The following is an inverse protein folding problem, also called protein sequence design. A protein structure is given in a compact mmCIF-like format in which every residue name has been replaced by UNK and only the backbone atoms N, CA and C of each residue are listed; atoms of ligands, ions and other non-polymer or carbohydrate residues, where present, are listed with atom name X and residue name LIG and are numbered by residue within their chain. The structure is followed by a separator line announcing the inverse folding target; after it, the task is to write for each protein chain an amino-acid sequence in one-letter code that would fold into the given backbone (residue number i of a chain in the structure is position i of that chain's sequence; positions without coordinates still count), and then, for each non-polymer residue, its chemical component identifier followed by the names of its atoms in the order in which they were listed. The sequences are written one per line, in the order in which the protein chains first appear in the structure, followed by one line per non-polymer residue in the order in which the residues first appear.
data_IF_919385452250
#
_entry.id   IF_919385452250
#
_cell.length_a   1.000
_cell.length_b   1.000
_cell.length_c   1.000
_cell.angle_alpha   90.00
_cell.angle_beta   90.00
_cell.angle_gamma   90.00
#
_symmetry.space_group_name_H-M   'P 1'
#
loop_
_entity.id
_entity.type
_entity.pdbx_description
1 polymer ?
#
# COMPACT_ATOMS: atom_id res chain seq x y z
N UNK A 1 2.98 19.76 -15.83
CA UNK A 1 2.10 19.50 -14.21
C UNK A 1 3.51 20.40 -13.78
N UNK A 2 2.77 21.65 -13.00
CA UNK A 2 3.56 22.49 -11.80
C UNK A 2 3.65 21.92 -10.66
N UNK A 3 4.70 21.32 -10.43
CA UNK A 3 5.34 21.24 -8.94
C UNK A 3 5.29 22.23 -7.88
N UNK A 4 5.05 22.29 -6.25
CA UNK A 4 4.76 22.89 -5.76
C UNK A 4 6.35 22.49 -4.26
N UNK A 5 5.90 21.65 -4.10
CA UNK A 5 7.46 21.21 -3.52
C UNK A 5 8.17 19.79 -4.15
N UNK A 6 9.39 20.49 -3.73
CA UNK A 6 10.74 19.61 -4.55
C UNK A 6 11.17 18.58 -3.16
N UNK A 7 11.49 17.01 -3.14
CA UNK A 7 12.37 16.37 -1.73
C UNK A 7 13.65 16.04 -2.84
N UNK A 8 14.46 16.57 -1.87
CA UNK A 8 15.73 16.84 -2.31
C UNK A 8 16.08 15.61 -1.42
N UNK A 9 17.17 14.33 -1.92
CA UNK A 9 17.75 13.93 -0.45
C UNK A 9 18.70 12.51 -0.65
N UNK A 10 19.53 12.28 -0.27
CA UNK A 10 20.41 10.98 0.13
C UNK A 10 19.71 9.82 -0.17
N UNK A 11 19.99 9.17 -1.36
CA UNK A 11 19.52 8.01 -1.33
C UNK A 11 20.12 6.94 -0.16
N UNK A 12 21.02 7.02 0.29
CA UNK A 12 21.45 6.19 1.45
C UNK A 12 21.34 6.51 2.44
N UNK A 13 19.74 5.76 2.85
CA UNK A 13 19.78 6.11 4.24
C UNK A 13 18.25 7.00 4.18
N UNK A 14 18.21 7.85 3.57
CA UNK A 14 17.14 9.03 3.37
C UNK A 14 16.01 8.41 2.88
N UNK A 15 16.08 7.91 1.95
CA UNK A 15 14.96 7.28 0.85
C UNK A 15 13.73 7.08 1.70
N UNK A 16 13.08 6.13 2.62
CA UNK A 16 13.03 5.79 3.24
C UNK A 16 11.55 6.78 3.45
N UNK A 17 12.77 7.98 4.30
CA UNK A 17 11.79 9.02 4.74
C UNK A 17 11.38 10.23 3.82
N UNK A 18 12.26 10.43 2.79
CA UNK A 18 11.64 11.13 1.53
C UNK A 18 10.48 10.89 0.74
N UNK A 19 10.26 9.17 0.74
CA UNK A 19 9.29 8.53 0.15
C UNK A 19 8.16 8.91 1.32
N UNK A 20 7.88 8.71 2.71
CA UNK A 20 7.03 8.96 3.71
C UNK A 20 6.50 10.39 3.43
N UNK A 21 7.29 11.26 3.59
CA UNK A 21 7.29 12.59 3.83
C UNK A 21 6.43 12.99 2.32
N UNK A 22 6.87 13.12 1.58
CA UNK A 22 6.14 12.59 -0.08
C UNK A 22 4.37 12.37 0.05
N UNK A 23 4.98 11.11 0.84
CA UNK A 23 3.01 10.30 0.58
C UNK A 23 2.32 11.61 0.99
N UNK A 24 2.82 11.79 2.83
CA UNK A 24 2.10 12.48 3.71
C UNK A 24 1.44 14.00 3.22
N UNK A 25 1.83 14.65 2.77
CA UNK A 25 2.07 15.99 1.80
C UNK A 25 1.13 15.61 0.48
N UNK A 26 1.41 14.62 -0.50
CA UNK A 26 0.59 14.44 -1.19
C UNK A 26 -0.81 14.07 -0.93
N UNK A 27 -0.77 13.32 0.18
CA UNK A 27 -2.69 13.26 0.76
C UNK A 27 -2.97 14.31 1.39
N UNK A 28 -2.22 15.62 1.88
CA UNK A 28 -2.58 16.53 2.23
C UNK A 28 -3.01 17.55 1.13
N UNK A 29 -2.89 17.30 -0.55
CA UNK A 29 -2.98 18.08 -1.46
C UNK A 29 -2.18 18.84 -1.86
N UNK A 30 -0.92 18.22 -1.14
CA UNK A 30 0.48 19.50 -2.00
C UNK A 30 1.22 18.53 -3.34
N UNK A 31 1.25 19.18 -4.33
CA UNK A 31 1.81 18.90 -5.67
C UNK A 31 3.10 18.47 -5.58
N UNK A 32 3.84 17.24 -5.24
CA UNK A 32 5.05 17.23 -4.74
C UNK A 32 5.84 16.70 -5.50
N UNK A 33 7.08 17.35 -6.29
CA UNK A 33 8.29 16.48 -6.82
C UNK A 33 9.16 15.48 -5.73
N UNK A 34 8.93 13.80 -6.26
CA UNK A 34 9.92 13.59 -5.46
C UNK A 34 10.54 12.12 -6.49
N UNK A 35 11.75 12.13 -6.82
CA UNK A 35 12.46 11.56 -8.33
C UNK A 35 12.71 9.89 -7.86
N UNK A 36 12.38 9.08 -8.27
CA UNK A 36 12.43 7.50 -8.32
C UNK A 36 12.57 7.12 -9.66
N UNK A 37 12.23 7.75 -10.94
CA UNK A 37 12.37 7.80 -12.41
C UNK A 37 13.69 8.11 -13.29
N UNK A 38 14.52 9.11 -12.55
CA UNK A 38 15.50 9.17 -13.30
C UNK A 38 16.31 8.72 -13.33
N UNK A 39 16.22 7.44 -13.08
CA UNK A 39 17.50 5.88 -12.85
C UNK A 39 17.57 5.43 -14.28
N UNK A 40 16.96 5.63 -15.14
CA UNK A 40 17.17 5.19 -16.89
C UNK A 40 18.43 5.85 -17.53
N UNK A 41 18.78 7.66 -17.30
CA UNK A 41 19.51 8.13 -17.95
C UNK A 41 21.13 8.56 -17.66
N UNK A 42 21.60 8.42 -16.49
CA UNK A 42 23.14 8.27 -16.01
C UNK A 42 23.53 9.89 -16.63
N UNK A 43 22.93 10.69 -17.00
CA UNK A 43 23.38 12.48 -17.17
C UNK A 43 22.23 13.47 -16.25
N UNK A 44 23.14 14.59 -16.22
CA UNK A 44 22.22 15.49 -15.54
C UNK A 44 21.45 15.72 -16.19
N UNK A 45 19.88 15.85 -16.03
CA UNK A 45 18.96 15.43 -16.67
C UNK A 45 18.63 17.86 -16.11
N UNK A 46 18.88 18.15 -16.93
CA UNK A 46 18.07 19.88 -17.02
C UNK A 46 16.70 19.79 -16.27
N UNK A 47 16.20 18.87 -16.89
CA UNK A 47 14.78 18.56 -16.36
C UNK A 47 15.01 18.80 -14.39
N UNK A 48 15.54 18.63 -13.74
CA UNK A 48 15.66 18.25 -12.38
C UNK A 48 15.99 19.73 -11.61
N UNK A 49 16.65 20.77 -12.71
CA UNK A 49 16.76 21.84 -12.06
C UNK A 49 15.63 22.86 -12.76
N UNK A 50 14.77 22.72 -13.80
CA UNK A 50 13.69 23.09 -14.48
C UNK A 50 12.48 22.96 -13.31
N UNK A 51 12.44 21.82 -12.77
CA UNK A 51 11.55 21.45 -11.70
C UNK A 51 12.03 22.47 -10.30
N UNK A 52 12.96 22.64 -10.11
CA UNK A 52 13.08 23.08 -8.77
C UNK A 52 13.07 24.62 -8.79
N UNK A 53 13.33 25.09 -10.44
CA UNK A 53 12.65 26.39 -10.69
C UNK A 53 10.94 26.91 -10.47
N UNK A 54 10.27 25.84 -10.91
CA UNK A 54 8.66 25.95 -10.83
C UNK A 54 8.21 25.90 -8.95
N UNK A 55 8.89 24.79 -8.04
CA UNK A 55 8.84 24.68 -7.28
C UNK A 55 8.67 25.94 -5.97
N UNK A 56 8.54 26.10 -5.06
CA UNK A 56 8.49 27.35 -3.72
C UNK A 56 8.79 26.54 -2.74
N UNK A 57 8.71 25.30 -2.55
CA UNK A 57 9.18 24.93 -0.95
C UNK A 57 10.42 23.63 -1.51
N UNK A 58 11.37 23.40 -1.11
CA UNK A 58 12.54 22.41 -1.25
C UNK A 58 12.78 21.37 0.11
N UNK A 59 12.46 20.50 0.44
CA UNK A 59 12.80 19.74 1.28
C UNK A 59 14.03 19.09 0.91
N UNK A 60 14.77 18.64 2.32
CA UNK A 60 16.18 18.41 2.42
C UNK A 60 16.27 17.09 3.39
N UNK A 61 16.65 16.33 2.57
CA UNK A 61 16.50 14.81 3.69
C UNK A 61 17.73 14.23 4.42
N UNK A 62 18.00 14.58 5.60
CA UNK A 62 19.39 14.70 5.72
C UNK A 62 19.41 13.02 7.02
N UNK A 63 19.65 11.98 6.60
CA UNK A 63 19.99 10.87 6.66
C UNK A 63 21.65 11.26 7.83
N UNK A 64 21.99 10.37 8.41
CA UNK A 64 23.49 10.49 9.09
C UNK A 64 24.47 10.27 7.80
N UNK A 65 26.11 11.15 7.84
CA UNK A 65 26.39 11.52 7.07
C UNK A 65 25.91 11.62 5.40
N UNK A 66 24.70 12.47 5.31
CA UNK A 66 23.96 12.65 4.06
C UNK A 66 25.05 14.10 3.22
N UNK A 67 25.78 14.89 3.93
CA UNK A 67 26.18 15.93 3.37
C UNK A 67 27.90 15.06 2.91
N UNK A 68 28.51 13.85 3.25
CA UNK A 68 30.12 13.99 3.36
C UNK A 68 30.58 14.10 2.20
N UNK A 69 29.32 13.43 0.88
CA UNK A 69 29.73 13.06 -0.53
C UNK A 69 29.60 14.86 -1.09
N UNK A 70 29.23 15.39 -0.46
CA UNK A 70 29.26 16.57 -1.04
C UNK A 70 29.96 17.78 -1.25
N UNK A 71 31.26 17.31 -0.60
CA UNK A 71 32.50 17.80 -1.15
C UNK A 71 32.75 17.68 -2.28
N UNK A 72 32.40 16.49 -3.15
CA UNK A 72 32.37 16.66 -4.73
C UNK A 72 31.11 17.46 -5.27
N UNK A 73 31.65 18.15 -6.38
CA UNK A 73 31.28 19.12 -6.97
C UNK A 73 30.12 18.87 -8.04
N UNK A 74 30.61 17.02 -8.46
CA UNK A 74 29.30 16.73 -8.90
C UNK A 74 28.38 15.69 -7.95
N UNK A 75 28.42 16.00 -6.88
CA UNK A 75 27.54 15.31 -6.28
C UNK A 75 25.84 16.14 -6.28
N UNK A 76 25.05 14.34 -6.72
CA UNK A 76 23.91 15.67 -6.92
C UNK A 76 23.06 16.06 -6.02
N UNK A 77 22.87 16.22 -4.62
CA UNK A 77 22.65 16.47 -3.40
C UNK A 77 23.11 17.92 -3.46
N UNK A 78 24.38 18.08 -3.45
CA UNK A 78 25.26 19.43 -3.31
C UNK A 78 24.76 20.23 -4.48
N UNK A 79 24.76 19.39 -5.63
CA UNK A 79 24.27 20.70 -7.07
C UNK A 79 22.72 21.01 -6.85
N UNK A 80 21.58 20.03 -6.02
CA UNK A 80 19.66 20.43 -6.19
C UNK A 80 20.55 21.85 -4.55
N UNK A 81 21.15 21.47 -3.44
CA UNK A 81 20.97 22.35 -2.60
C UNK A 81 21.94 23.29 -3.13
N UNK A 82 22.80 23.76 -3.89
CA UNK A 82 23.61 24.93 -4.33
C UNK A 82 22.26 25.79 -4.96
N UNK A 83 21.81 24.98 -5.94
CA UNK A 83 20.91 25.29 -7.10
C UNK A 83 19.69 26.33 -6.52
N UNK A 84 18.85 25.79 -5.25
CA UNK A 84 17.94 26.03 -4.60
C UNK A 84 18.31 27.15 -3.79
N UNK A 85 19.45 27.06 -3.16
CA UNK A 85 20.31 28.49 -2.95
C UNK A 85 20.39 29.77 -3.50
N UNK A 86 21.09 29.40 -4.43
CA UNK A 86 20.83 30.44 -5.53
C UNK A 86 19.54 31.00 -6.39
N UNK A 87 19.05 30.32 -6.25
CA UNK A 87 18.07 30.86 -6.36
C UNK A 87 16.44 31.78 -5.67
N UNK A 88 16.64 31.30 -3.89
CA UNK A 88 16.03 32.00 -2.91
C UNK A 88 14.72 30.85 -2.45
N UNK A 89 15.38 29.35 -2.76
CA UNK A 89 14.07 28.91 -2.61
C UNK A 89 13.46 28.68 -1.32
N UNK A 90 12.57 28.59 -0.90
CA UNK A 90 12.09 28.07 0.53
C UNK A 90 12.72 26.52 0.98
N UNK A 91 13.95 26.72 1.86
CA UNK A 91 14.65 25.48 1.92
C UNK A 91 14.34 24.83 3.29
N UNK A 92 14.20 23.50 3.59
CA UNK A 92 13.74 22.74 4.92
C UNK A 92 14.35 22.03 5.08
N UNK A 93 15.61 21.44 5.84
CA UNK A 93 16.14 20.31 6.46
C UNK A 93 15.55 19.73 7.03
N UNK A 94 15.64 18.33 6.95
CA UNK A 94 14.93 17.54 7.16
C UNK A 94 15.77 16.38 8.07
N UNK A 95 16.15 16.45 9.12
CA UNK A 95 17.43 16.30 9.63
C UNK A 95 17.06 14.53 10.35
N UNK A 96 17.32 13.22 10.21
CA UNK A 96 17.27 12.13 10.68
C UNK A 96 17.71 11.99 12.09
N UNK A 97 17.86 10.85 12.83
CA UNK A 97 18.52 10.64 14.07
C UNK A 97 19.97 10.19 13.82
N UNK A 98 20.63 11.13 14.39
CA UNK A 98 22.32 10.84 14.32
C UNK A 98 22.72 11.35 12.85
N UNK A 99 21.65 12.36 12.57
CA UNK A 99 22.45 13.49 11.41
C UNK A 99 23.73 14.92 12.37
N UNK A 100 24.16 14.92 11.69
CA UNK A 100 25.05 16.02 12.14
C UNK A 100 26.19 17.00 11.06
N UNK A 101 26.12 18.13 11.33
CA UNK A 101 26.55 18.79 10.16
C UNK A 101 28.04 18.39 9.73
N UNK A 102 28.41 18.26 9.14
CA UNK A 102 30.29 17.84 8.42
C UNK A 102 30.72 19.18 9.08
N UNK A 103 32.08 19.00 9.21
CA UNK A 103 33.45 19.61 10.17
C UNK A 103 33.63 20.73 8.57
N UNK A 104 33.53 19.68 7.63
CA UNK A 104 33.90 20.15 6.12
C UNK A 104 33.19 20.42 5.05
N UNK A 105 32.64 21.36 5.18
CA UNK A 105 31.36 21.85 4.00
C UNK A 105 31.73 23.00 2.89
N UNK A 106 31.26 22.55 1.73
CA UNK A 106 31.20 23.33 0.42
C UNK A 106 30.97 24.74 0.59
N UNK A 107 31.63 26.22 0.44
CA UNK A 107 31.41 27.42 1.42
C UNK A 107 30.24 27.59 0.70
N UNK A 108 29.68 27.33 -0.41
CA UNK A 108 28.50 28.05 -0.77
C UNK A 108 27.21 26.97 -0.23
N UNK A 109 27.51 26.39 0.40
CA UNK A 109 26.21 25.26 1.12
C UNK A 109 26.03 25.77 2.09
N UNK A 110 27.09 26.59 3.09
CA UNK A 110 27.46 27.10 4.65
C UNK A 110 25.70 27.53 5.09
N UNK A 111 25.15 28.49 4.20
CA UNK A 111 23.98 28.87 3.96
C UNK A 111 22.52 27.96 4.55
N UNK A 112 23.07 26.75 4.46
CA UNK A 112 21.76 25.96 4.46
C UNK A 112 21.87 25.82 5.91
N UNK A 113 22.61 25.83 6.97
CA UNK A 113 22.73 25.89 8.42
C UNK A 113 21.89 27.01 9.04
N UNK A 114 21.25 28.16 8.42
CA UNK A 114 20.84 28.81 8.84
C UNK A 114 19.18 28.96 8.50
N UNK A 115 19.04 27.70 7.76
CA UNK A 115 17.24 27.78 7.26
C UNK A 115 16.72 26.83 8.31
N UNK A 116 15.18 26.70 8.31
CA UNK A 116 14.61 26.55 10.02
C UNK A 116 14.46 24.98 9.43
N UNK A 117 15.23 23.92 10.11
CA UNK A 117 14.81 22.53 10.50
C UNK A 117 14.24 21.99 11.07
N UNK A 118 13.99 20.59 10.80
CA UNK A 118 12.94 19.91 11.36
C UNK A 118 13.58 18.50 11.53
N UNK A 119 14.22 18.40 13.13
CA UNK A 119 14.51 16.88 13.65
C UNK A 119 13.51 15.27 13.65
N UNK A 120 13.72 14.56 13.26
CA UNK A 120 12.63 13.54 12.82
C UNK A 120 12.86 12.73 13.99
N UNK A 121 11.75 12.36 14.93
CA UNK A 121 11.87 11.71 15.73
C UNK A 121 10.46 10.36 15.15
N UNK A 122 10.96 9.07 14.99
CA UNK A 122 9.42 7.80 14.41
C UNK A 122 8.71 7.82 15.52
N UNK A 123 8.55 7.93 16.59
CA UNK A 123 7.74 7.61 17.68
C UNK A 123 6.93 9.03 17.24
N UNK A 124 7.28 10.23 17.14
CA UNK A 124 6.31 11.17 17.02
C UNK A 124 5.99 11.73 15.27
N UNK A 125 6.14 10.94 14.87
CA UNK A 125 6.32 11.27 13.33
C UNK A 125 4.89 12.18 12.72
N UNK A 126 3.78 12.36 13.07
CA UNK A 126 2.73 13.04 13.11
C UNK A 126 3.26 14.73 12.99
N UNK A 127 3.80 14.54 14.44
CA UNK A 127 4.36 15.73 15.15
C UNK A 127 5.59 16.60 14.12
N UNK A 128 6.15 15.78 13.53
CA UNK A 128 7.28 15.86 12.41
C UNK A 128 6.41 16.61 11.12
N UNK A 129 5.48 15.94 10.38
CA UNK A 129 4.82 16.18 9.67
C UNK A 129 4.24 18.17 9.64
N UNK A 130 3.56 17.92 11.11
CA UNK A 130 2.80 18.94 11.69
C UNK A 130 3.85 20.55 11.27
N UNK A 131 5.23 20.26 11.79
CA UNK A 131 5.86 21.05 11.68
C UNK A 131 6.82 21.22 10.29
N UNK A 132 6.94 20.49 9.28
CA UNK A 132 7.16 20.11 7.78
C UNK A 132 6.18 21.86 7.41
N UNK A 133 4.61 21.05 7.54
CA UNK A 133 3.60 22.16 6.92
C UNK A 133 3.68 23.38 7.46
N UNK A 134 4.04 23.59 8.79
CA UNK A 134 4.32 24.66 9.07
C UNK A 134 5.58 26.03 8.69
N UNK A 135 5.89 25.25 8.02
CA UNK A 135 7.49 25.73 7.75
C UNK A 135 7.64 25.79 5.98
N UNK A 136 6.52 25.13 5.17
CA UNK A 136 6.16 25.48 3.82
C UNK A 136 5.59 26.59 3.84
N UNK A 137 5.89 27.27 2.58
CA UNK A 137 5.47 28.72 2.13
C UNK A 137 4.50 28.05 1.21
N UNK A 138 4.64 27.34 0.44
CA UNK A 138 3.54 27.33 -0.79
C UNK A 138 1.90 27.31 0.60
N UNK A 139 0.81 27.63 -0.03
CA UNK A 139 -0.37 27.50 0.20
C UNK A 139 -0.87 26.47 -0.41
N UNK A 140 -1.33 25.26 0.52
CA UNK A 140 -2.25 24.36 -0.12
C UNK A 140 -3.10 25.05 -1.05
N UNK A 141 -3.73 24.68 -1.94
CA UNK A 141 -5.56 25.09 -2.54
C UNK A 141 -6.27 24.07 -1.25
N UNK A 142 -6.87 24.60 -0.75
CA UNK A 142 -7.82 24.19 0.09
C UNK A 142 -8.81 23.45 -1.45
N UNK A 143 -8.55 21.71 -1.11
CA UNK A 143 -10.05 20.71 -2.09
C UNK A 143 -11.16 22.03 -1.50
N UNK A 144 -11.73 23.55 -1.97
CA UNK A 144 -12.96 23.48 -1.47
C UNK A 144 -14.32 22.06 -1.52
N UNK A 145 -14.37 21.55 -0.65
CA UNK A 145 -15.37 21.02 -1.29
C UNK A 145 -16.75 21.41 -2.38
N UNK A 146 -16.28 20.71 -3.27
CA UNK A 146 -17.48 20.15 -4.32
C UNK A 146 -17.94 18.96 -3.64
N UNK A 147 -19.04 18.97 -3.34
CA UNK A 147 -20.29 18.37 -3.53
C UNK A 147 -19.95 16.68 -2.52
N UNK A 148 -21.12 16.54 -1.69
CA UNK A 148 -20.98 15.22 -1.10
C UNK A 148 -21.58 14.50 -2.24
N UNK A 149 -20.97 13.67 -2.57
CA UNK A 149 -20.76 12.81 -3.26
C UNK A 149 -19.58 12.11 -4.74
N UNK A 150 -19.69 10.84 -3.91
CA UNK A 150 -18.43 10.23 -4.68
C UNK A 150 -16.52 10.86 -4.73
N UNK A 151 -16.52 10.59 -3.59
CA UNK A 151 -14.81 10.39 -3.41
C UNK A 151 -14.86 8.83 -3.84
N UNK A 152 -13.62 8.98 -5.51
CA UNK A 152 -13.57 7.82 -5.70
C UNK A 152 -12.90 6.24 -4.51
N UNK A 153 -13.11 5.34 -5.10
CA UNK A 153 -13.05 4.51 -3.81
C UNK A 153 -11.90 3.74 -4.75
N UNK A 154 -10.45 4.03 -4.13
CA UNK A 154 -9.03 3.28 -4.35
C UNK A 154 -9.14 1.76 -3.88
N UNK A 155 -9.33 0.85 -5.12
CA UNK A 155 -8.81 -0.37 -4.89
C UNK A 155 -7.41 -0.58 -5.55
N UNK A 156 -6.63 -1.63 -4.43
CA UNK A 156 -5.28 -2.00 -4.89
C UNK A 156 -5.53 -3.35 -5.23
N UNK A 157 -5.68 -4.22 -6.17
CA UNK A 157 -5.41 -5.47 -6.91
C UNK A 157 -4.21 -5.94 -7.29
N UNK A 158 -3.80 -6.97 -6.03
CA UNK A 158 -2.24 -7.87 -6.76
C UNK A 158 -3.15 -9.46 -7.18
N UNK A 159 -2.39 -10.06 -7.51
CA UNK A 159 -2.94 -11.39 -7.94
C UNK A 159 -1.56 -12.37 -8.44
N UNK A 160 -0.47 -13.03 -8.17
CA UNK A 160 0.55 -13.81 -8.94
C UNK A 160 0.28 -14.16 -10.22
N UNK A 161 -1.12 -14.33 -10.65
CA UNK A 161 -1.62 -14.75 -12.33
C UNK A 161 -1.31 -13.77 -13.35
N UNK A 162 -1.17 -14.05 -14.43
CA UNK A 162 -1.67 -12.73 -15.56
C UNK A 162 -2.18 -11.98 -15.35
N UNK A 163 -2.16 -10.86 -15.51
CA UNK A 163 -2.66 -9.54 -15.38
C UNK A 163 -3.90 -9.38 -16.03
N UNK A 164 -4.02 -10.32 -17.08
CA UNK A 164 -5.20 -10.21 -18.24
C UNK A 164 -6.52 -11.17 -17.63
N UNK A 165 -6.17 -11.95 -16.29
CA UNK A 165 -7.05 -12.45 -15.80
C UNK A 165 -7.36 -11.65 -14.80
N UNK A 166 -6.95 -10.86 -14.45
CA UNK A 166 -7.20 -9.66 -13.47
C UNK A 166 -7.93 -8.59 -14.29
N UNK A 167 -7.58 -8.44 -15.00
CA UNK A 167 -8.53 -7.40 -15.87
C UNK A 167 -9.54 -7.87 -16.27
N UNK A 168 -10.13 -9.19 -16.43
CA UNK A 168 -11.23 -10.22 -16.97
C UNK A 168 -12.21 -9.68 -15.49
N UNK A 169 -11.65 -10.32 -14.45
CA UNK A 169 -12.53 -10.57 -13.14
C UNK A 169 -13.06 -8.85 -12.55
N UNK A 170 -11.91 -7.44 -13.01
CA UNK A 170 -12.17 -6.43 -12.81
C UNK A 170 -13.20 -5.85 -13.49
N UNK A 171 -13.68 -5.88 -14.92
CA UNK A 171 -14.16 -5.36 -16.19
C UNK A 171 -15.56 -6.47 -15.96
N UNK A 172 -15.67 -7.92 -14.86
CA UNK A 172 -16.95 -8.22 -14.04
C UNK A 172 -17.36 -8.17 -12.90
N UNK A 173 -16.85 -6.88 -12.36
CA UNK A 173 -16.94 -6.67 -11.12
C UNK A 173 -18.22 -5.88 -10.70
N UNK A 174 -18.36 -4.86 -12.01
CA UNK A 174 -19.43 -4.22 -11.92
C UNK A 174 -19.81 -3.20 -10.94
N UNK A 175 -18.75 -2.51 -10.32
CA UNK A 175 -18.58 -1.62 -9.07
C UNK A 175 -19.33 -0.23 -9.22
N UNK A 176 -19.57 0.00 -10.48
CA UNK A 176 -19.96 1.12 -10.66
C UNK A 176 -18.55 2.60 -10.89
N UNK A 177 -19.26 3.21 -11.30
CA UNK A 177 -17.94 4.49 -11.52
C UNK A 177 -16.92 5.48 -10.16
N UNK A 178 -18.10 4.80 -9.06
CA UNK A 178 -17.34 5.60 -7.72
C UNK A 178 -16.67 4.43 -7.47
N UNK A 179 -15.59 3.53 -7.95
CA UNK A 179 -14.62 2.77 -7.92
C UNK A 179 -13.07 2.69 -8.66
N UNK A 180 -12.29 2.79 -8.37
CA UNK A 180 -10.92 2.88 -9.31
C UNK A 180 -10.17 1.45 -8.88
N UNK A 181 -9.83 0.62 -9.74
CA UNK A 181 -8.86 -0.54 -9.36
C UNK A 181 -7.54 -0.59 -10.10
N UNK A 182 -6.64 -0.20 -9.51
CA UNK A 182 -5.19 -0.04 -9.74
C UNK A 182 -4.89 -1.66 -9.69
N UNK A 183 -4.42 -2.29 -10.83
CA UNK A 183 -3.69 -3.82 -10.84
C UNK A 183 -2.10 -3.55 -10.58
N UNK A 184 -1.70 -4.24 -9.35
CA UNK A 184 -0.16 -3.80 -9.16
C UNK A 184 0.71 -5.18 -9.88
N UNK A 185 1.61 -4.95 -9.91
CA UNK A 185 2.37 -5.82 -10.74
C UNK A 185 3.58 -7.02 -9.69
N UNK A 186 3.58 -6.26 -9.11
CA UNK A 186 4.52 -6.71 -7.73
C UNK A 186 3.79 -6.34 -5.94
N UNK A 187 3.77 -7.23 -5.01
CA UNK A 187 2.68 -6.87 -3.89
C UNK A 187 3.52 -6.30 -2.81
N UNK A 188 5.15 -6.07 -3.21
CA UNK A 188 6.15 -4.87 -2.91
C UNK A 188 5.77 -3.19 -3.31
N UNK A 189 4.64 -3.03 -4.19
CA UNK A 189 4.14 -1.57 -4.29
C UNK A 189 3.13 -1.66 -3.62
N UNK A 190 2.43 -1.96 -2.77
CA UNK A 190 1.61 -1.93 -1.73
C UNK A 190 2.81 -0.63 -0.74
N UNK A 191 3.82 -1.21 -0.45
CA UNK A 191 4.51 -0.21 0.64
C UNK A 191 4.96 1.00 0.15
N UNK A 192 4.45 1.12 -1.17
CA UNK A 192 4.74 2.34 -2.22
C UNK A 192 3.33 2.78 -2.20
N UNK A 193 2.34 2.44 -1.52
CA UNK A 193 1.29 3.31 -1.99
C UNK A 193 0.32 3.98 -0.14
N UNK A 194 -0.43 5.27 -0.32
CA UNK A 194 -1.24 5.99 0.51
C UNK A 194 -2.08 5.04 0.99
N UNK A 195 -1.61 4.31 2.10
CA UNK A 195 -2.65 3.15 2.09
C UNK A 195 -3.57 3.87 3.24
N UNK A 196 -3.55 4.84 3.58
CA UNK A 196 -4.82 6.03 4.69
C UNK A 196 -5.87 6.43 3.03
N UNK A 197 -5.99 6.67 2.26
CA UNK A 197 -6.61 6.76 1.10
C UNK A 197 -7.12 5.46 0.30
N UNK A 198 -6.79 3.96 0.74
CA UNK A 198 -7.18 3.01 -0.09
C UNK A 198 -8.46 2.63 0.39
N UNK A 199 -9.75 2.34 0.09
CA UNK A 199 -11.03 1.70 0.31
C UNK A 199 -10.86 0.27 0.47
N UNK A 200 -10.08 -0.29 0.07
CA UNK A 200 -9.44 -1.78 -0.32
C UNK A 200 -8.59 -2.43 -0.50
N UNK A 201 -7.52 -3.48 -0.61
CA UNK A 201 -6.78 -4.66 -1.00
C UNK A 201 -6.71 -5.77 -1.14
N UNK A 202 -6.83 -6.16 -2.36
CA UNK A 202 -7.44 -7.32 -2.58
C UNK A 202 -6.27 -8.32 -3.11
N UNK A 203 -5.86 -9.38 -2.57
CA UNK A 203 -4.51 -10.20 -2.44
C UNK A 203 -4.87 -11.53 -2.89
N UNK A 204 -4.78 -12.07 -4.00
CA UNK A 204 -5.17 -13.47 -4.71
C UNK A 204 -3.30 -14.15 -5.25
N UNK A 205 -2.70 -14.98 -3.88
CA UNK A 205 -1.66 -16.03 -4.49
C UNK A 205 -2.41 -17.47 -4.81
N UNK A 206 -1.75 -17.91 -5.30
CA UNK A 206 -1.63 -19.14 -6.02
C UNK A 206 -0.69 -20.13 -5.94
N UNK A 207 0.89 -19.51 -5.62
CA UNK A 207 2.24 -19.86 -5.93
C UNK A 207 2.24 -18.71 -4.31
N UNK A 208 3.02 -19.88 -3.07
CA UNK A 208 3.59 -18.86 -2.00
C UNK A 208 5.13 -18.79 -2.27
N UNK A 209 5.55 -19.43 -3.52
CA UNK A 209 6.69 -19.25 -3.72
C UNK A 209 7.52 -17.93 -3.91
N UNK A 210 6.44 -16.95 -4.45
CA UNK A 210 6.90 -15.55 -5.16
C UNK A 210 6.70 -14.65 -3.62
N UNK A 211 6.36 -15.29 -2.73
CA UNK A 211 6.61 -14.33 -1.29
C UNK A 211 8.02 -14.31 -0.72
N UNK A 212 8.51 -15.48 -1.24
CA UNK A 212 9.26 -16.79 -0.16
C UNK A 212 11.12 -16.51 -0.40
N UNK A 213 11.06 -15.53 -0.79
CA UNK A 213 12.71 -14.89 -1.50
C UNK A 213 13.61 -14.09 -0.44
N UNK A 214 12.65 -12.74 -0.34
CA UNK A 214 13.00 -12.20 0.47
C UNK A 214 11.98 -11.72 2.10
N UNK A 215 12.45 -12.74 2.99
CA UNK A 215 11.97 -12.63 4.28
C UNK A 215 11.41 -11.13 4.95
N UNK A 216 12.63 -9.80 4.67
CA UNK A 216 12.35 -8.77 5.41
C UNK A 216 11.30 -7.77 4.49
N UNK A 217 11.02 -8.08 3.28
CA UNK A 217 10.21 -7.81 2.22
C UNK A 217 8.53 -8.02 2.94
N UNK A 218 8.45 -9.67 2.99
CA UNK A 218 7.75 -10.23 3.44
C UNK A 218 6.94 -9.46 4.96
N UNK A 219 7.50 -9.60 5.90
CA UNK A 219 7.70 -8.45 7.55
C UNK A 219 7.24 -7.78 7.11
N UNK A 220 7.43 -6.82 6.35
CA UNK A 220 7.12 -5.32 5.91
C UNK A 220 5.63 -5.08 5.40
N UNK A 221 5.25 -5.97 4.16
CA UNK A 221 4.25 -5.98 3.80
C UNK A 221 3.12 -6.44 5.06
N UNK A 222 3.50 -7.75 5.73
CA UNK A 222 2.76 -8.46 6.81
C UNK A 222 2.28 -7.30 7.46
N UNK A 223 3.38 -6.27 8.31
CA UNK A 223 2.73 -5.10 9.18
C UNK A 223 2.48 -4.34 8.49
N UNK A 224 2.55 -3.48 7.41
CA UNK A 224 1.65 -2.96 6.50
C UNK A 224 0.51 -2.94 6.20
N UNK A 225 0.19 -4.21 5.84
CA UNK A 225 -1.11 -4.71 5.99
C UNK A 225 -2.39 -4.92 6.89
N UNK A 226 -1.35 -5.37 8.32
CA UNK A 226 -1.99 -5.48 9.33
C UNK A 226 -2.21 -3.72 9.68
N UNK A 227 -1.47 -2.76 9.95
CA UNK A 227 -1.92 -1.31 10.38
C UNK A 227 -2.45 -1.08 9.56
N UNK A 228 -2.78 -0.87 7.53
CA UNK A 228 -3.70 -0.71 7.42
C UNK A 228 -5.30 -1.21 7.71
N UNK A 229 -5.81 -2.20 7.56
CA UNK A 229 -6.88 -2.71 8.69
C UNK A 229 -6.88 -2.43 9.67
N UNK A 230 -6.26 -2.15 10.59
CA UNK A 230 -5.94 -1.85 12.09
C UNK A 230 -6.70 0.06 12.08
N UNK A 231 -6.58 0.62 11.09
CA UNK A 231 -6.46 1.59 11.11
C UNK A 231 -8.11 1.97 10.23
N UNK A 232 -8.94 1.10 9.79
CA UNK A 232 -10.03 1.38 8.99
C UNK A 232 -9.84 0.76 7.53
N UNK A 233 -8.76 0.11 6.87
CA UNK A 233 -8.70 -0.18 5.57
C UNK A 233 -9.39 -1.72 5.93
N UNK A 234 -9.70 -2.46 4.55
CA UNK A 234 -10.51 -3.50 4.13
C UNK A 234 -9.35 -4.49 3.63
N UNK A 235 -9.05 -5.68 4.04
CA UNK A 235 -8.31 -6.36 3.35
C UNK A 235 -8.92 -7.53 2.77
N UNK A 236 -9.22 -8.27 1.62
CA UNK A 236 -9.58 -9.32 1.23
C UNK A 236 -8.47 -10.39 0.80
N UNK A 237 -8.60 -11.47 0.81
CA UNK A 237 -6.78 -12.28 0.81
C UNK A 237 -8.04 -13.83 0.32
N UNK A 238 -7.15 -14.53 -0.57
CA UNK A 238 -7.26 -15.86 -0.40
C UNK A 238 -6.47 -16.95 0.40
N UNK A 239 -6.54 -18.20 0.66
CA UNK A 239 -6.05 -18.75 1.36
C UNK A 239 -4.24 -18.81 1.38
N UNK A 240 -3.53 -18.57 0.71
CA UNK A 240 -2.59 -19.22 0.05
C UNK A 240 -1.45 -17.68 0.89
N UNK A 241 -2.28 -16.39 0.97
CA UNK A 241 -1.42 -15.08 1.93
C UNK A 241 -1.32 -15.65 3.63
N UNK A 242 -2.32 -16.55 3.75
CA UNK A 242 -2.59 -16.81 5.40
C UNK A 242 -1.54 -18.13 5.46
N UNK A 243 -1.49 -19.04 4.59
CA UNK A 243 -1.69 -20.38 4.78
C UNK A 243 0.33 -20.83 5.23
N UNK A 244 -0.19 -21.87 5.99
CA UNK A 244 1.52 -22.26 6.81
C UNK A 244 2.39 -22.14 6.05
N UNK A 245 2.49 -22.71 4.89
CA UNK A 245 4.45 -22.13 4.05
C UNK A 245 4.98 -21.17 3.91
N UNK A 246 4.25 -19.91 4.45
CA UNK A 246 4.47 -18.55 4.69
C UNK A 246 5.15 -18.77 5.99
N UNK A 247 4.62 -19.36 6.82
CA UNK A 247 4.87 -19.08 8.63
C UNK A 247 4.67 -17.68 8.71
N UNK A 248 2.98 -17.23 8.70
CA UNK A 248 2.64 -15.49 8.38
C UNK A 248 1.92 -15.70 10.01
N UNK A 249 2.29 -15.81 11.16
CA UNK A 249 1.80 -15.86 12.28
C UNK A 249 0.72 -14.00 12.35
N UNK A 250 1.70 -13.60 11.50
CA UNK A 250 1.05 -11.89 11.67
C UNK A 250 -0.46 -11.84 11.39
N UNK A 251 -0.64 -12.58 9.97
CA UNK A 251 -2.26 -12.74 9.10
C UNK A 251 -2.38 -13.73 9.99
N UNK A 252 -2.49 -14.59 9.69
CA UNK A 252 -3.21 -15.62 11.02
C UNK A 252 -4.06 -15.04 12.14
N UNK A 253 -3.06 -13.84 12.92
CA UNK A 253 -3.49 -13.24 13.99
C UNK A 253 -4.62 -12.40 13.94
N UNK A 254 -4.29 -11.49 12.62
CA UNK A 254 -5.11 -10.85 12.06
C UNK A 254 -6.55 -11.33 11.58
N UNK A 255 -6.59 -12.30 10.97
CA UNK A 255 -7.94 -13.02 10.69
C UNK A 255 -8.53 -13.89 11.60
N UNK A 256 -8.08 -13.81 13.05
CA UNK A 256 -8.61 -14.87 13.95
C UNK A 256 -8.42 -16.20 13.03
N UNK A 257 -7.75 -17.03 12.89
CA UNK A 257 -7.81 -18.25 12.22
C UNK A 257 -6.29 -18.81 12.65
N UNK A 258 -6.42 -19.97 12.67
CA UNK A 258 -4.67 -21.29 12.30
C UNK A 258 -5.11 -22.43 11.18
N UNK A 259 -4.96 -22.11 9.95
CA UNK A 259 -5.06 -22.71 9.30
C UNK A 259 -4.15 -24.20 9.01
N UNK A 260 -4.50 -25.10 9.58
CA UNK A 260 -3.58 -26.46 9.74
C UNK A 260 -4.05 -27.38 8.12
N UNK A 261 -5.11 -27.67 7.69
CA UNK A 261 -5.57 -28.52 7.38
C UNK A 261 -5.61 -28.23 5.53
N UNK A 262 -5.48 -29.05 4.63
CA UNK A 262 -6.06 -28.86 3.45
C UNK A 262 -6.09 -29.96 2.50
N UNK A 263 -7.04 -29.54 1.46
CA UNK A 263 -7.24 -31.08 0.23
C UNK A 263 -7.80 -30.67 -0.87
N UNK A 264 -7.14 -30.70 -2.04
CA UNK A 264 -7.45 -30.87 -2.88
C UNK A 264 -8.71 -31.54 -3.46
N UNK A 265 -9.57 -31.02 -4.36
CA UNK A 265 -11.13 -31.13 -4.35
C UNK A 265 -11.98 -30.19 -5.91
N UNK A 266 -11.90 -31.16 -6.90
CA UNK A 266 -11.94 -30.21 -8.39
C UNK A 266 -13.01 -29.21 -8.11
N UNK A 267 -14.14 -29.72 -7.18
CA UNK A 267 -15.33 -28.82 -7.21
C UNK A 267 -15.55 -28.58 -5.75
N UNK A 268 -16.00 -27.52 -5.49
CA UNK A 268 -15.90 -27.01 -3.87
C UNK A 268 -17.82 -25.92 -4.05
N UNK A 269 -18.46 -27.21 -2.73
CA UNK A 269 -19.69 -26.85 -2.95
C UNK A 269 -19.81 -25.51 -1.66
N UNK A 270 -20.25 -24.24 -1.91
CA UNK A 270 -20.36 -23.52 -0.95
C UNK A 270 -21.85 -23.34 -0.57
N UNK A 271 -21.99 -23.17 0.85
CA UNK A 271 -23.02 -22.94 1.20
C UNK A 271 -23.77 -21.99 2.51
N UNK A 272 -24.20 -20.88 2.46
CA UNK A 272 -24.92 -19.87 3.50
C UNK A 272 -25.11 -20.55 4.58
N UNK A 273 -24.46 -19.89 5.51
CA UNK A 273 -24.82 -20.18 7.21
C UNK A 273 -25.71 -19.38 7.37
N UNK A 274 -26.28 -20.03 8.57
CA UNK A 274 -27.05 -18.86 9.23
C UNK A 274 -26.73 -17.58 9.50
N UNK A 275 -26.25 -17.70 10.40
CA UNK A 275 -24.85 -15.91 10.09
C UNK A 275 -24.94 -14.68 8.44
N UNK A 276 -24.43 -15.56 7.73
CA UNK A 276 -24.95 -14.88 6.19
C UNK A 276 -25.88 -14.45 6.05
N UNK A 277 -27.15 -15.34 6.11
CA UNK A 277 -28.71 -15.27 5.96
C UNK A 277 -28.63 -13.87 7.25
N UNK A 278 -29.00 -14.01 8.06
CA UNK A 278 -29.15 -13.23 9.46
C UNK A 278 -28.72 -11.70 8.74
N UNK A 279 -27.33 -11.43 8.71
CA UNK A 279 -26.92 -10.01 8.35
C UNK A 279 -27.16 -9.88 6.89
N UNK A 280 -28.17 -10.80 6.22
CA UNK A 280 -28.39 -9.97 4.78
C UNK A 280 -26.78 -10.00 4.27
N UNK A 281 -25.53 -10.43 4.19
CA UNK A 281 -24.59 -10.42 4.06
C UNK A 281 -24.83 -11.42 2.31
N UNK A 282 -23.73 -10.88 1.57
CA UNK A 282 -23.42 -11.65 -0.11
C UNK A 282 -24.71 -12.27 -0.84
N UNK A 283 -25.64 -10.92 -0.34
CA UNK A 283 -27.40 -10.84 -0.65
C UNK A 283 -27.11 -11.15 -2.56
N UNK A 284 -26.47 -10.66 -3.26
CA UNK A 284 -26.06 -11.98 -4.91
C UNK A 284 -25.75 -12.51 -5.09
N UNK A 285 -25.47 -13.20 -4.22
CA UNK A 285 -25.14 -14.92 -4.34
C UNK A 285 -26.20 -16.03 -3.96
N UNK A 286 -26.54 -17.10 -4.34
CA UNK A 286 -27.31 -17.90 -4.02
C UNK A 286 -27.26 -18.28 -2.80
N UNK A 287 -28.10 -19.15 -2.40
CA UNK A 287 -27.45 -19.85 -0.83
C UNK A 287 -26.71 -20.82 -1.06
N UNK A 288 -26.60 -21.63 -2.33
CA UNK A 288 -25.83 -22.57 -2.68
C UNK A 288 -25.06 -22.00 -3.62
N UNK A 289 -23.83 -22.84 -3.94
CA UNK A 289 -23.58 -22.65 -5.50
C UNK A 289 -21.97 -23.27 -5.40
N UNK A 290 -21.56 -23.56 -6.65
CA UNK A 290 -20.44 -24.54 -7.07
C UNK A 290 -18.90 -24.10 -7.35
N UNK A 291 -18.26 -23.99 -6.72
CA UNK A 291 -16.74 -23.22 -7.42
C UNK A 291 -15.85 -24.34 -8.01
N UNK A 292 -15.00 -23.69 -9.09
CA UNK A 292 -13.96 -24.60 -9.28
C UNK A 292 -12.58 -24.41 -9.22
N UNK A 293 -12.51 -24.16 -7.56
CA UNK A 293 -11.58 -23.52 -6.79
C UNK A 293 -10.43 -24.67 -6.37
N UNK A 294 -10.40 -25.77 -6.48
CA UNK A 294 -9.37 -26.74 -6.98
C UNK A 294 -8.80 -27.38 -5.21
N UNK A 295 -8.92 -26.75 -4.07
CA UNK A 295 -8.63 -26.66 -2.94
C UNK A 295 -9.41 -26.10 -1.86
N UNK A 296 -9.06 -26.65 -0.67
CA UNK A 296 -10.08 -26.45 0.56
C UNK A 296 -8.85 -26.26 1.95
N UNK A 297 -8.88 -25.18 2.85
CA UNK A 297 -8.05 -24.84 3.25
C UNK A 297 -8.52 -24.22 4.96
N UNK A 298 -8.97 -25.43 5.51
CA UNK A 298 -9.12 -24.79 7.14
C UNK A 298 -8.31 -25.05 8.51
N UNK A 299 -8.63 -24.52 9.81
CA UNK A 299 -8.33 -25.36 10.72
C UNK A 299 -9.15 -24.54 11.90
N UNK A 300 -8.62 -23.73 13.01
CA UNK A 300 -8.92 -23.36 14.00
C UNK A 300 -9.38 -22.02 13.71
N UNK A 301 -10.42 -21.39 13.98
CA UNK A 301 -11.18 -20.08 13.98
C UNK A 301 -11.48 -19.66 15.66
N UNK A 302 -11.31 -18.35 15.55
CA UNK A 302 -11.16 -17.44 16.88
C UNK A 302 -12.66 -17.05 16.86
N UNK A 303 -13.65 -17.02 18.18
CA UNK A 303 -15.31 -17.19 18.32
C UNK A 303 -15.83 -15.54 17.76
N UNK A 304 -14.78 -14.52 17.59
CA UNK A 304 -14.83 -13.70 16.83
C UNK A 304 -14.98 -12.93 15.89
N UNK A 305 -14.63 -14.27 14.82
CA UNK A 305 -15.03 -14.54 13.45
C UNK A 305 -16.32 -14.70 12.90
N UNK A 306 -16.74 -14.22 11.84
CA UNK A 306 -17.86 -14.69 11.19
C UNK A 306 -18.05 -15.37 9.90
N UNK A 307 -18.74 -16.07 9.52
CA UNK A 307 -18.48 -17.50 8.95
C UNK A 307 -19.50 -16.88 7.79
N UNK A 308 -19.75 -16.81 6.49
CA UNK A 308 -20.54 -16.74 5.89
C UNK A 308 -20.92 -17.86 4.88
N UNK A 309 -19.73 -18.68 4.66
CA UNK A 309 -19.91 -19.84 3.62
C UNK A 309 -19.27 -20.91 4.06
N UNK A 310 -19.87 -21.94 4.12
CA UNK A 310 -19.12 -23.30 4.40
C UNK A 310 -19.69 -24.51 3.81
N UNK A 311 -18.56 -25.59 3.52
CA UNK A 311 -19.19 -26.84 2.94
C UNK A 311 -20.58 -27.73 3.76
N UNK A 312 -21.02 -28.70 3.25
CA UNK A 312 -21.55 -29.68 3.80
C UNK A 312 -21.70 -30.35 5.25
N UNK A 313 -19.81 -30.08 5.16
CA UNK A 313 -19.18 -31.08 6.29
C UNK A 313 -19.03 -29.85 7.89
N UNK A 314 -19.33 -28.59 7.27
CA UNK A 314 -18.87 -27.68 7.85
C UNK A 314 -17.45 -26.40 7.70
N UNK A 315 -16.68 -26.72 7.25
CA UNK A 315 -15.59 -26.00 6.57
C UNK A 315 -15.40 -25.16 6.12
N UNK A 316 -15.19 -23.91 6.97
CA UNK A 316 -15.47 -22.47 6.46
C UNK A 316 -14.83 -22.47 5.02
N UNK A 317 -15.76 -21.34 4.32
CA UNK A 317 -14.76 -20.96 2.93
C UNK A 317 -15.02 -19.89 3.08
N UNK A 318 -15.55 -18.80 3.42
CA UNK A 318 -15.93 -17.56 3.44
C UNK A 318 -15.98 -16.70 4.85
N UNK A 319 -15.01 -16.24 5.50
CA UNK A 319 -15.20 -15.08 6.51
C UNK A 319 -14.34 -14.12 6.57
N UNK A 320 -15.05 -13.26 7.80
CA UNK A 320 -14.43 -12.31 8.25
C UNK A 320 -14.37 -11.77 9.71
N UNK A 321 -13.39 -10.91 9.87
CA UNK A 321 -13.09 -10.54 10.93
C UNK A 321 -13.19 -9.11 11.24
N UNK A 322 -13.37 -8.42 12.22
CA UNK A 322 -13.53 -6.96 12.85
C UNK A 322 -11.77 -6.97 13.46
N UNK A 323 -11.23 -6.00 13.21
CA UNK A 323 -9.47 -5.63 13.59
C UNK A 323 -9.36 -4.63 13.48
N UNK A 324 -9.55 -3.70 14.91
CA UNK A 324 -9.20 -1.97 14.77
C UNK A 324 -10.14 -1.77 14.39
N UNK A 325 -10.22 -0.53 13.60
CA UNK A 325 -11.46 -0.22 12.77
C UNK A 325 -11.67 -0.39 11.35
N UNK A 326 -10.88 -1.63 11.06
CA UNK A 326 -11.08 -2.32 9.39
C UNK A 326 -11.46 -3.72 9.73
N UNK A 327 -11.86 -4.42 8.57
CA UNK A 327 -11.89 -5.67 8.50
C UNK A 327 -10.55 -6.42 7.66
N UNK A 328 -11.33 -8.11 7.75
CA UNK A 328 -10.35 -8.84 6.74
C UNK A 328 -11.04 -10.13 6.48
N UNK A 329 -10.95 -9.92 5.50
CA UNK A 329 -12.30 -11.49 4.57
C UNK A 329 -11.35 -11.92 4.01
N UNK A 330 -11.98 -13.06 4.05
CA UNK A 330 -10.98 -14.27 4.09
C UNK A 330 -11.82 -15.45 3.01
N UNK A 331 -11.25 -15.80 2.12
CA UNK A 331 -11.77 -16.48 0.40
C UNK A 331 -10.95 -17.51 0.48
N UNK A 332 -11.57 -18.78 0.40
CA UNK A 332 -11.08 -20.21 0.33
C UNK A 332 -10.33 -20.32 -1.32
N UNK A 333 -10.91 -19.99 -2.45
CA UNK A 333 -10.49 -19.80 -3.34
C UNK A 333 -9.19 -19.88 -3.87
N UNK A 334 -8.23 -20.64 -4.07
CA UNK A 334 -6.38 -20.43 -4.69
C UNK A 334 -5.85 -21.20 -5.28
N UNK A 335 -5.65 -22.21 -5.26
CA UNK A 335 -4.84 -22.73 -6.17
C UNK A 335 -4.85 -24.60 -6.60
N UNK A 336 -4.56 -24.97 -7.84
CA UNK A 336 -5.05 -26.06 -8.75
C UNK A 336 -3.31 -26.28 -9.28
N UNK A 337 -2.45 -27.13 -8.02
CA UNK A 337 -1.37 -27.20 -8.96
C UNK A 337 -0.16 -26.26 -8.90
N UNK A 338 -0.04 -25.81 -9.97
CA UNK A 338 1.21 -24.89 -10.47
C UNK A 338 0.28 -24.02 -11.26
N UNK A 339 -1.10 -23.63 -11.39
CA UNK A 339 -1.95 -22.74 -12.08
C UNK A 339 -3.23 -22.44 -11.24
N UNK A 340 -3.58 -21.11 -11.57
CA UNK A 340 -4.73 -20.63 -10.91
C UNK A 340 -5.91 -21.38 -10.90
N UNK A 341 -6.76 -21.89 -10.11
CA UNK A 341 -7.81 -22.64 -10.35
C UNK A 341 -9.47 -21.95 -11.51
N UNK A 342 -10.03 -22.77 -11.86
CA UNK A 342 -10.54 -22.79 -13.29
C UNK A 342 -11.57 -21.66 -13.06
N UNK A 343 -12.16 -21.21 -11.41
CA UNK A 343 -12.90 -19.94 -10.97
C UNK A 343 -11.95 -18.34 -10.98
N UNK A 344 -10.77 -19.13 -11.44
CA UNK A 344 -9.82 -17.13 -11.95
C UNK A 344 -9.64 -17.45 -12.64
N UNK A 345 -9.09 -18.41 -13.86
CA UNK A 345 -8.56 -18.41 -15.36
C UNK A 345 -9.69 -18.07 -16.09
N UNK A 346 -11.00 -18.33 -15.53
CA UNK A 346 -12.16 -18.30 -16.63
C UNK A 346 -13.13 -17.98 -15.54
N UNK A 347 -13.18 -16.56 -14.93
CA UNK A 347 -13.94 -15.97 -13.47
C UNK A 347 -15.31 -15.94 -13.87
N UNK A 348 -15.57 -17.29 -12.82
CA UNK A 348 -16.79 -17.63 -12.62
C UNK A 348 -17.77 -16.76 -11.69
N UNK A 349 -18.75 -16.41 -12.46
CA UNK A 349 -20.19 -16.00 -11.99
C UNK A 349 -19.96 -15.33 -10.58
N UNK A 350 -20.28 -16.39 -9.58
CA UNK A 350 -20.36 -16.46 -8.44
C UNK A 350 -19.17 -15.82 -7.28
N UNK A 351 -17.54 -16.46 -7.83
CA UNK A 351 -16.95 -16.02 -7.79
C UNK A 351 -16.04 -14.50 -7.89
N UNK A 352 -16.53 -13.84 -8.60
CA UNK A 352 -16.58 -12.42 -9.04
C UNK A 352 -17.77 -11.97 -8.25
N UNK A 353 -18.59 -12.67 -7.96
CA UNK A 353 -19.62 -11.71 -6.76
C UNK A 353 -19.18 -11.75 -5.47
N UNK A 354 -18.30 -13.21 -4.99
CA UNK A 354 -17.87 -13.01 -3.79
C UNK A 354 -16.67 -11.90 -3.40
N UNK A 355 -16.07 -11.49 -4.54
CA UNK A 355 -15.25 -10.41 -4.44
C UNK A 355 -15.55 -9.20 -4.47
N UNK A 356 -16.52 -9.49 -5.36
CA UNK A 356 -17.79 -7.56 -5.60
C UNK A 356 -18.18 -7.25 -4.05
N UNK A 357 -19.24 -8.43 -3.28
CA UNK A 357 -19.55 -8.02 -2.10
C UNK A 357 -18.67 -8.08 -0.91
N UNK A 358 -17.67 -8.53 -1.13
CA UNK A 358 -16.56 -8.55 0.08
C UNK A 358 -15.97 -7.17 -0.03
N UNK A 359 -15.72 -6.59 -1.16
CA UNK A 359 -15.14 -4.71 -1.59
C UNK A 359 -16.30 -3.83 -0.76
N UNK A 360 -17.99 -4.36 -1.39
CA UNK A 360 -18.72 -3.38 -0.56
C UNK A 360 -19.75 -3.62 0.67
N UNK A 361 -18.88 -4.96 1.50
CA UNK A 361 -19.70 -5.26 2.69
C UNK A 361 -19.04 -4.23 3.47
N UNK A 362 -20.15 -3.29 4.40
CA UNK A 362 -20.46 -2.57 5.48
C UNK A 362 -19.74 -3.56 6.74
N UNK A 363 -18.92 -2.79 7.32
CA UNK A 363 -18.42 -3.34 8.84
C UNK A 363 -18.36 -1.57 9.64
#
# INVERSE_FOLDING_TARGET
MSYQIFISYRREGGEALAYLINERLSAAGYKVFYDMESLTSGKFNTKLLEVIDVCEDILVVLPPRALDRCIDENDWLRLEIIYALKKGKNIIPVMMKGFDWPDTMPEEMLELKNYNGVAVTFDFFDGVMMKIVKYLTTTSKPVQNIDSDMSLKHILFWGDFDNANIEKIVGKLELGDNFYVEILDDPLEILTKNLGVVHSIILIITDCTKFSTNSIAVQRINMALTEYVRRGGKLISAHDVIYRRTKNELLQNMYGCKIAYFKQIDTVHYKKTSECLEEGAFSSLPEEFDLHDAEICWGDLAEDVEIYFETEDGIPLVFSREYGRGVCIYLNSGDFKERPPRSILKPEKDFVKLIRESILMKH
#
